data_IF_268183619715
#
_entry.id   IF_268183619715
#
_cell.length_a   1.000
_cell.length_b   1.000
_cell.length_c   1.000
_cell.angle_alpha   90.00
_cell.angle_beta   90.00
_cell.angle_gamma   90.00
#
_symmetry.space_group_name_H-M   'P 1'
#
loop_
_entity.id
_entity.type
_entity.pdbx_description
1 polymer ?
#
# COMPACT_ATOMS: atom_id res chain seq x y z
N UNK A 1 -11.29 -14.40 8.79
CA UNK A 1 -11.56 -12.84 8.97
C UNK A 1 -12.55 -12.45 9.50
N UNK A 2 -13.20 -12.21 10.44
CA UNK A 2 -14.45 -11.38 10.95
C UNK A 2 -14.72 -9.85 10.72
N UNK A 3 -15.49 -9.58 10.15
CA UNK A 3 -15.49 -7.99 10.11
C UNK A 3 -17.40 -7.71 10.70
N UNK A 4 -17.53 -5.96 11.03
CA UNK A 4 -18.12 -5.52 11.28
C UNK A 4 -18.78 -4.02 10.62
N UNK A 5 -19.84 -3.34 9.85
CA UNK A 5 -20.01 -2.45 9.58
C UNK A 5 -20.61 -1.81 10.74
N UNK A 6 -19.90 -0.55 11.26
CA UNK A 6 -20.55 0.44 11.99
C UNK A 6 -21.07 -0.16 13.19
N UNK A 7 -20.09 -1.28 13.47
CA UNK A 7 -20.63 -2.23 14.82
C UNK A 7 -20.98 -1.32 15.95
N UNK A 8 -22.69 -1.47 16.33
CA UNK A 8 -23.40 -1.00 17.51
C UNK A 8 -23.53 0.46 17.93
N UNK A 9 -23.85 1.06 16.44
CA UNK A 9 -23.63 2.27 16.25
C UNK A 9 -25.26 2.54 16.20
N UNK A 10 -26.11 1.67 15.43
CA UNK A 10 -27.66 1.55 15.41
C UNK A 10 -27.79 3.16 14.20
N UNK A 11 -28.92 3.62 15.05
CA UNK A 11 -29.49 4.93 14.02
C UNK A 11 -28.38 6.27 14.10
N UNK A 12 -27.85 6.63 14.97
CA UNK A 12 -26.80 7.80 14.74
C UNK A 12 -25.28 7.38 13.62
N UNK A 13 -25.04 6.50 13.23
CA UNK A 13 -24.63 6.41 12.04
C UNK A 13 -25.58 6.10 10.79
N UNK A 14 -26.36 5.81 10.70
CA UNK A 14 -27.68 6.02 9.39
C UNK A 14 -27.91 7.25 8.92
N UNK A 15 -28.40 8.13 10.18
CA UNK A 15 -28.48 9.48 9.97
C UNK A 15 -27.53 10.47 9.62
N UNK A 16 -26.23 9.80 9.57
CA UNK A 16 -25.16 10.32 9.10
C UNK A 16 -24.26 9.99 8.00
N UNK A 17 -25.22 9.11 7.56
CA UNK A 17 -24.20 8.03 6.15
C UNK A 17 -22.55 7.79 6.73
N UNK A 18 -22.58 7.54 7.78
CA UNK A 18 -21.18 6.92 8.19
C UNK A 18 -20.72 5.90 8.04
N UNK A 19 -19.47 5.73 7.26
CA UNK A 19 -19.47 4.28 6.73
C UNK A 19 -17.90 3.94 7.93
N UNK A 20 -17.69 3.33 8.31
CA UNK A 20 -16.44 2.29 9.33
C UNK A 20 -16.79 1.09 9.73
N UNK A 21 -15.78 0.88 9.13
CA UNK A 21 -15.66 -0.51 8.83
C UNK A 21 -14.35 -1.73 9.48
N UNK A 22 -14.87 -2.49 11.08
CA UNK A 22 -13.85 -3.23 11.76
C UNK A 22 -13.51 -4.60 11.06
N UNK A 23 -12.37 -4.96 10.88
CA UNK A 23 -11.57 -5.91 10.86
C UNK A 23 -11.02 -6.63 11.62
N UNK A 24 -10.99 -8.05 12.59
CA UNK A 24 -10.52 -8.74 13.33
C UNK A 24 -10.16 -9.99 12.53
N UNK A 25 -8.19 -10.16 12.50
CA UNK A 25 -8.30 -11.28 12.25
C UNK A 25 -7.09 -11.54 12.74
N UNK A 26 -7.65 -12.76 13.86
CA UNK A 26 -7.35 -14.17 14.88
C UNK A 26 -6.53 -14.96 14.65
N UNK A 27 -4.99 -14.71 15.08
CA UNK A 27 -3.56 -15.58 15.08
C UNK A 27 -4.07 -16.63 16.00
N UNK A 28 -2.71 -17.51 16.19
CA UNK A 28 -2.71 -18.47 17.40
C UNK A 28 -2.51 -17.95 18.83
N UNK A 29 -2.20 -16.68 19.25
CA UNK A 29 -1.09 -16.05 20.29
C UNK A 29 -1.63 -14.49 19.99
N UNK A 30 -1.97 -14.09 19.17
CA UNK A 30 -2.34 -12.42 18.96
C UNK A 30 -3.50 -12.47 18.14
N UNK A 31 -3.83 -11.21 17.84
CA UNK A 31 -5.09 -10.69 16.90
C UNK A 31 -4.79 -9.26 16.73
N UNK A 32 -5.01 -9.29 15.06
CA UNK A 32 -4.50 -8.25 14.65
C UNK A 32 -5.94 -7.43 13.79
N UNK A 33 -6.26 -6.20 14.35
CA UNK A 33 -6.89 -5.36 14.20
C UNK A 33 -7.08 -4.44 13.09
N UNK A 34 -7.87 -3.91 12.14
CA UNK A 34 -8.36 -2.96 11.08
C UNK A 34 -9.29 -2.38 11.48
N UNK A 35 -9.07 -0.84 11.23
CA UNK A 35 -10.22 0.08 11.04
C UNK A 35 -9.75 0.53 10.13
N UNK A 36 -11.12 0.34 9.12
CA UNK A 36 -11.41 1.65 8.12
C UNK A 36 -12.07 2.46 8.00
N UNK A 37 -12.42 3.80 8.15
CA UNK A 37 -12.88 4.81 8.03
C UNK A 37 -13.18 5.94 6.95
N UNK A 38 -14.24 6.45 6.33
CA UNK A 38 -14.45 7.24 5.66
C UNK A 38 -15.21 8.36 6.49
N UNK A 39 -16.02 8.26 7.56
CA UNK A 39 -16.36 9.87 7.85
C UNK A 39 -15.13 10.76 7.96
N UNK A 40 -15.25 11.91 7.26
CA UNK A 40 -13.99 12.79 7.50
C UNK A 40 -12.85 12.58 6.33
N UNK A 41 -11.51 12.40 6.88
CA UNK A 41 -10.38 12.12 6.10
C UNK A 41 -10.33 10.15 6.15
N UNK A 42 -10.22 9.51 4.72
CA UNK A 42 -10.34 8.43 4.51
C UNK A 42 -8.84 7.42 5.32
N UNK A 43 -8.87 7.07 6.29
CA UNK A 43 -7.65 6.20 7.07
C UNK A 43 -8.16 4.90 7.78
N UNK A 44 -7.10 4.31 7.51
CA UNK A 44 -6.70 2.84 8.11
C UNK A 44 -6.26 3.19 9.60
N UNK A 45 -6.52 2.23 10.45
CA UNK A 45 -5.18 1.88 11.89
C UNK A 45 -5.26 0.74 11.80
N UNK A 46 -4.40 -0.01 11.81
CA UNK A 46 -3.40 -1.03 12.19
C UNK A 46 -3.27 -1.12 13.65
N UNK A 47 -3.80 -2.63 14.67
CA UNK A 47 -3.44 -2.85 16.37
C UNK A 47 -3.03 -3.99 16.37
N UNK A 48 -1.99 -5.09 16.94
CA UNK A 48 -1.75 -6.01 17.27
C UNK A 48 -1.74 -5.51 19.17
N UNK A 49 -2.41 -6.96 19.15
CA UNK A 49 -2.95 -7.34 20.60
C UNK A 49 -3.09 -8.28 20.82
N UNK A 50 -3.03 -8.87 22.12
CA UNK A 50 -3.46 -9.97 22.71
C UNK A 50 -4.95 -10.84 22.16
N UNK A 51 -4.56 -11.89 22.41
CA UNK A 51 -6.36 -12.52 21.66
C UNK A 51 -7.78 -12.13 21.95
N UNK A 52 -7.38 -12.11 23.45
CA UNK A 52 -8.72 -11.76 24.78
C UNK A 52 -8.98 -10.39 24.46
N UNK A 53 -8.08 -9.21 23.47
CA UNK A 53 -8.64 -8.18 23.74
C UNK A 53 -10.01 -7.61 22.83
N UNK A 54 -10.77 -6.69 22.34
CA UNK A 54 -11.81 -6.08 21.75
C UNK A 54 -11.76 -4.74 21.58
N UNK A 55 -11.98 -4.16 20.19
CA UNK A 55 -12.26 -2.85 20.15
C UNK A 55 -13.69 -2.37 20.98
N UNK A 56 -13.36 -1.17 21.20
CA UNK A 56 -14.81 -0.47 21.75
C UNK A 56 -14.98 0.71 20.65
N UNK A 57 -16.01 1.48 20.45
CA UNK A 57 -16.28 2.65 20.14
C UNK A 57 -17.24 3.11 20.99
N UNK A 58 -17.48 4.53 21.40
CA UNK A 58 -18.03 5.43 21.87
C UNK A 58 -18.50 5.92 20.81
N UNK A 59 -19.28 5.84 19.83
CA UNK A 59 -20.29 6.38 18.95
C UNK A 59 -20.57 7.71 18.80
N UNK A 60 -20.93 8.55 19.99
CA UNK A 60 -21.63 9.84 20.24
C UNK A 60 -20.26 10.74 20.36
N UNK A 61 -18.88 10.06 20.90
CA UNK A 61 -18.26 11.00 20.98
C UNK A 61 -17.30 10.95 19.77
N UNK A 62 -17.08 9.78 18.74
CA UNK A 62 -16.56 9.11 17.89
C UNK A 62 -17.29 9.98 16.74
N UNK A 63 -18.31 9.99 16.68
CA UNK A 63 -19.14 11.34 15.76
C UNK A 63 -19.09 13.06 15.97
N UNK A 64 -18.50 12.77 17.62
CA UNK A 64 -17.93 14.23 17.57
C UNK A 64 -16.80 14.82 17.36
N UNK A 65 -15.96 13.24 17.04
CA UNK A 65 -14.44 13.79 16.81
C UNK A 65 -13.78 14.13 18.61
N UNK A 66 -14.49 13.66 19.29
CA UNK A 66 -12.93 13.26 20.50
C UNK A 66 -12.30 12.20 20.12
N UNK A 67 -11.08 12.82 20.96
CA UNK A 67 -9.77 11.53 21.00
C UNK A 67 -10.69 10.62 22.22
N UNK A 68 -9.43 9.54 22.18
CA UNK A 68 -10.27 8.64 23.19
C UNK A 68 -11.45 7.94 23.13
N UNK A 69 -12.30 7.92 21.99
CA UNK A 69 -13.27 7.37 21.32
C UNK A 69 -13.27 5.76 20.59
N UNK A 70 -11.95 5.87 20.21
CA UNK A 70 -12.02 4.35 20.04
C UNK A 70 -10.44 4.01 21.28
N UNK A 71 -11.22 2.74 21.85
CA UNK A 71 -10.67 2.31 22.86
C UNK A 71 -9.92 0.58 22.71
N UNK A 72 -8.94 -0.16 23.00
CA UNK A 72 -9.08 -1.24 23.14
C UNK A 72 -9.21 -1.86 24.30
N UNK A 73 -9.86 -2.56 24.83
CA UNK A 73 -9.93 -3.22 26.55
C UNK A 73 -8.26 -3.46 26.94
N UNK A 74 -7.64 -4.44 26.12
CA UNK A 74 -6.31 -4.05 26.49
C UNK A 74 -5.55 -2.91 25.90
N UNK A 75 -4.23 -2.68 26.21
CA UNK A 75 -2.90 -2.11 25.57
C UNK A 75 -2.60 -2.64 24.23
N UNK A 76 -2.55 -2.57 22.93
CA UNK A 76 -1.83 -3.02 21.79
C UNK A 76 -0.48 -3.09 21.99
N UNK A 77 -0.07 -3.68 21.68
CA UNK A 77 1.91 -3.96 21.38
C UNK A 77 2.04 -2.82 20.45
N UNK A 78 1.39 -2.81 19.07
CA UNK A 78 1.64 -1.91 18.04
C UNK A 78 0.70 -1.25 17.73
N UNK A 79 0.83 -0.44 16.96
CA UNK A 79 -0.23 0.09 16.37
C UNK A 79 0.16 1.31 14.90
N UNK A 80 0.01 1.11 14.18
CA UNK A 80 -0.06 2.10 13.19
C UNK A 80 -1.28 2.09 12.29
N UNK A 81 -0.80 3.53 11.75
CA UNK A 81 -2.20 4.10 10.84
C UNK A 81 -1.76 4.53 9.56
N UNK A 82 -3.10 5.02 8.69
CA UNK A 82 -2.29 5.49 7.06
C UNK A 82 -3.66 6.33 6.74
N UNK A 83 -3.52 7.60 6.86
CA UNK A 83 -4.59 8.80 6.50
C UNK A 83 -4.38 8.92 4.56
N UNK A 84 -5.32 8.95 3.49
CA UNK A 84 -4.74 9.58 2.58
C UNK A 84 -5.05 11.02 2.80
N UNK A 85 -4.50 11.78 3.16
CA UNK A 85 -4.63 13.16 3.29
C UNK A 85 -4.82 14.29 2.43
N UNK A 86 -3.97 13.94 0.91
CA UNK A 86 -4.44 15.09 0.14
C UNK A 86 -4.56 14.42 -1.07
N UNK A 87 -4.66 14.59 -2.19
CA UNK A 87 -4.41 14.95 -3.93
C UNK A 87 -3.89 16.11 -4.31
N UNK A 88 -2.95 15.74 -4.74
CA UNK A 88 -2.17 17.41 -5.42
C UNK A 88 -2.15 17.33 -6.19
N UNK A 89 -2.86 18.08 -7.13
CA UNK A 89 -3.23 18.41 -8.53
C UNK A 89 -1.77 19.26 -8.86
N UNK A 90 -0.59 19.22 -9.77
CA UNK A 90 0.30 20.08 -10.23
C UNK A 90 0.83 20.43 -11.66
N UNK A 91 0.91 21.15 -12.02
CA UNK A 91 0.80 21.54 -13.58
C UNK A 91 2.33 21.19 -14.01
N UNK A 92 2.78 20.52 -14.64
CA UNK A 92 3.99 19.86 -15.24
C UNK A 92 4.32 20.28 -16.45
N UNK A 93 4.81 21.97 -16.53
CA UNK A 93 5.38 22.96 -17.55
C UNK A 93 5.82 21.88 -18.46
N UNK A 94 6.88 21.44 -17.39
CA UNK A 94 8.01 21.13 -18.40
C UNK A 94 8.26 19.55 -18.37
N UNK A 95 6.71 18.69 -18.17
CA UNK A 95 6.83 17.14 -18.35
C UNK A 95 8.29 16.57 -17.73
N UNK A 96 8.13 16.79 -16.74
CA UNK A 96 9.03 16.12 -16.08
C UNK A 96 9.13 15.13 -15.06
N UNK A 97 7.52 14.88 -15.04
CA UNK A 97 6.67 13.87 -14.00
C UNK A 97 7.23 14.07 -12.31
N UNK A 98 7.83 15.24 -12.31
CA UNK A 98 8.40 15.63 -11.26
C UNK A 98 7.48 16.20 -10.18
N UNK A 99 6.98 16.06 -9.55
CA UNK A 99 5.87 17.47 -8.17
C UNK A 99 6.88 18.42 -7.15
N UNK A 100 8.22 17.70 -7.27
CA UNK A 100 9.17 19.05 -6.66
C UNK A 100 9.98 20.26 -7.61
N UNK A 101 9.46 19.77 -9.04
CA UNK A 101 9.68 21.02 -9.90
C UNK A 101 8.55 21.78 -9.99
N UNK A 102 7.67 21.79 -9.33
CA UNK A 102 6.05 22.70 -9.65
C UNK A 102 6.12 23.44 -8.29
N UNK A 103 6.37 24.91 -8.94
CA UNK A 103 5.68 25.92 -7.64
C UNK A 103 4.76 25.80 -7.08
N UNK A 104 4.75 26.26 -5.93
CA UNK A 104 3.14 26.57 -4.86
C UNK A 104 1.84 26.78 -6.22
N UNK A 105 2.52 27.54 -6.85
CA UNK A 105 1.15 28.60 -7.56
C UNK A 105 0.78 27.40 -8.68
N UNK A 106 1.74 26.19 -9.04
CA UNK A 106 1.16 25.35 -10.10
C UNK A 106 0.74 24.32 -9.47
N UNK A 107 0.66 24.17 -7.87
CA UNK A 107 -0.42 23.54 -7.51
C UNK A 107 -1.70 23.27 -6.73
N UNK A 108 -2.24 22.70 -6.60
CA UNK A 108 -3.80 22.74 -6.49
C UNK A 108 -4.07 21.19 -5.36
N UNK A 109 -4.60 21.51 -4.05
CA UNK A 109 -4.85 20.71 -3.28
C UNK A 109 -5.69 20.12 -2.89
N UNK A 110 -6.58 18.91 -3.22
CA UNK A 110 -7.79 18.83 -2.87
C UNK A 110 -8.05 17.79 -1.50
N UNK A 111 -8.27 18.07 -0.17
CA UNK A 111 -8.14 17.34 0.73
C UNK A 111 -9.62 16.40 0.67
N UNK A 112 -9.24 14.72 0.89
CA UNK A 112 -10.54 13.94 0.66
C UNK A 112 -11.60 14.34 1.53
N UNK A 113 -11.40 14.89 2.71
CA UNK A 113 -12.87 15.65 3.82
C UNK A 113 -13.88 15.82 3.26
N UNK A 114 -13.62 16.99 1.67
CA UNK A 114 -14.58 17.65 1.43
C UNK A 114 -14.77 17.22 0.30
N UNK A 115 -15.20 15.76 -0.21
CA UNK A 115 -16.03 14.66 -0.88
C UNK A 115 -16.99 14.23 0.04
N UNK A 116 -18.08 14.03 -0.86
CA UNK A 116 -18.84 13.41 0.05
C UNK A 116 -18.94 11.92 -0.24
N UNK A 117 -18.16 11.24 0.43
CA UNK A 117 -18.54 9.99 0.55
C UNK A 117 -19.20 8.97 0.61
N UNK A 118 -19.34 7.92 -0.52
CA UNK A 118 -20.28 7.15 -0.48
C UNK A 118 -19.96 5.45 -0.46
N UNK A 119 -20.78 4.67 0.18
CA UNK A 119 -20.75 3.09 0.12
C UNK A 119 -21.50 2.44 -0.98
N UNK A 120 -20.12 2.04 -1.96
CA UNK A 120 -21.11 1.62 -3.12
C UNK A 120 -20.63 0.33 -3.75
N UNK A 121 -20.05 -0.96 -3.05
CA UNK A 121 -19.97 -2.19 -2.74
C UNK A 121 -19.15 -2.94 -1.35
N UNK A 122 -19.70 -3.75 -0.35
CA UNK A 122 -19.42 -4.63 0.34
C UNK A 122 -19.56 -5.85 0.54
N UNK A 123 -18.78 -6.98 0.51
CA UNK A 123 -18.52 -8.25 0.33
C UNK A 123 -17.77 -8.30 1.61
N UNK A 124 -18.35 -9.19 2.55
CA UNK A 124 -17.75 -9.88 3.45
C UNK A 124 -17.76 -11.42 3.71
N UNK A 125 -16.55 -12.19 3.77
CA UNK A 125 -16.53 -13.66 3.62
C UNK A 125 -15.34 -14.17 4.42
N UNK A 126 -15.51 -15.12 5.18
CA UNK A 126 -13.99 -15.44 5.88
C UNK A 126 -12.82 -15.76 5.50
N UNK A 127 -12.96 -15.60 4.14
CA UNK A 127 -11.29 -15.57 3.34
C UNK A 127 -11.13 -14.56 3.24
N UNK A 128 -11.58 -13.54 2.79
CA UNK A 128 -11.35 -11.89 2.33
C UNK A 128 -12.30 -10.87 2.98
N UNK A 129 -11.89 -9.61 2.78
CA UNK A 129 -13.29 -8.53 3.68
C UNK A 129 -13.12 -7.53 1.91
N UNK A 130 -13.78 -6.95 1.42
CA UNK A 130 -13.59 -5.98 0.43
C UNK A 130 -14.94 -4.86 0.38
N UNK A 131 -14.34 -3.46 0.45
CA UNK A 131 -15.19 -2.36 0.38
C UNK A 131 -15.07 -1.25 -0.57
N UNK A 132 -15.53 -1.32 -1.23
CA UNK A 132 -15.79 0.42 -2.28
C UNK A 132 -16.32 1.22 -1.88
N UNK A 133 -15.45 2.28 -1.76
CA UNK A 133 -16.54 3.79 -1.12
C UNK A 133 -15.79 4.83 -2.34
N UNK A 134 -16.70 5.63 -2.66
CA UNK A 134 -16.87 6.95 -3.99
C UNK A 134 -17.17 8.15 -3.36
N UNK A 135 -16.00 9.15 -3.23
CA UNK A 135 -15.79 10.28 -2.89
C UNK A 135 -16.24 11.05 -4.01
N UNK A 136 -17.42 11.77 -4.19
CA UNK A 136 -18.12 13.05 -5.51
C UNK A 136 -18.01 13.91 -5.16
N UNK A 137 -18.29 14.96 -6.04
CA UNK A 137 -18.67 15.95 -5.58
C UNK A 137 -18.18 17.40 -4.40
N UNK A 138 -16.56 17.49 -4.96
CA UNK A 138 -15.73 17.70 -4.40
C UNK A 138 -15.80 19.37 -4.26
N UNK A 139 -16.32 19.68 -2.36
CA UNK A 139 -16.43 21.45 -2.34
C UNK A 139 -15.43 21.72 -0.77
N UNK A 140 -14.77 22.27 -1.23
CA UNK A 140 -14.18 23.34 -0.33
C UNK A 140 -14.57 24.37 0.07
N UNK A 141 -15.43 24.94 1.05
CA UNK A 141 -16.31 26.22 1.24
C UNK A 141 -15.29 26.81 1.56
N UNK A 142 -14.24 26.49 2.36
CA UNK A 142 -13.02 28.07 2.78
C UNK A 142 -12.30 28.22 1.70
N UNK A 143 -11.90 27.45 0.71
CA UNK A 143 -10.73 28.33 -0.61
C UNK A 143 -11.50 28.36 -1.76
N UNK A 144 -13.04 28.29 -1.42
CA UNK A 144 -14.33 28.35 -2.11
C UNK A 144 -13.92 27.42 -3.88
N UNK A 145 -13.21 26.13 -3.66
CA UNK A 145 -12.91 25.37 -4.82
C UNK A 145 -13.63 23.98 -4.80
N UNK A 146 -14.48 24.28 -6.20
CA UNK A 146 -15.57 22.68 -6.30
C UNK A 146 -14.87 21.89 -7.55
N UNK A 147 -15.08 20.84 -7.69
CA UNK A 147 -14.38 19.96 -8.74
C UNK A 147 -15.86 19.11 -8.99
N UNK A 148 -15.83 18.56 -10.24
CA UNK A 148 -16.52 17.43 -10.65
C UNK A 148 -15.50 16.04 -11.09
N UNK A 149 -16.45 15.00 -11.07
CA UNK A 149 -15.20 13.39 -10.83
C UNK A 149 -15.50 13.02 -9.59
N UNK A 150 -15.26 11.93 -9.87
CA UNK A 150 -14.92 10.78 -8.49
C UNK A 150 -13.60 10.85 -8.14
N UNK A 151 -13.32 10.82 -6.83
CA UNK A 151 -12.20 9.17 -6.05
C UNK A 151 -12.88 8.00 -5.91
N UNK A 152 -12.61 7.22 -6.13
CA UNK A 152 -12.83 5.45 -5.51
C UNK A 152 -11.77 5.06 -4.69
N UNK A 153 -12.11 4.57 -3.70
CA UNK A 153 -10.94 3.79 -2.79
C UNK A 153 -12.20 2.51 -2.22
N UNK A 154 -10.80 1.29 -2.57
CA UNK A 154 -11.01 -0.09 -2.83
C UNK A 154 -10.44 -0.64 -1.73
N UNK A 155 -10.82 -1.14 -0.52
CA UNK A 155 -9.89 -2.09 0.44
C UNK A 155 -10.06 -3.18 0.18
N UNK A 156 -9.29 -4.06 0.33
CA UNK A 156 -9.30 -5.23 0.75
C UNK A 156 -8.62 -5.66 2.43
N UNK A 157 -9.18 -6.79 2.79
CA UNK A 157 -8.07 -7.69 4.20
C UNK A 157 -8.15 -8.80 3.52
N UNK A 158 -6.66 -9.99 3.92
CA UNK A 158 -6.76 -11.10 3.57
C UNK A 158 -6.93 -12.40 4.48
N UNK A 159 -7.02 -12.88 4.94
CA UNK A 159 -6.62 -14.17 5.46
C UNK A 159 -5.81 -15.53 4.53
N UNK A 160 -5.09 -15.17 3.70
CA UNK A 160 -3.88 -16.37 2.97
C UNK A 160 -3.04 -15.40 2.47
N UNK A 161 -2.23 -16.10 2.22
CA UNK A 161 -0.82 -15.45 1.45
C UNK A 161 -1.48 -15.93 0.00
N UNK A 162 -1.84 -15.09 -1.08
CA UNK A 162 -1.91 -15.12 -2.42
C UNK A 162 -1.34 -13.79 -3.05
N UNK A 163 -1.77 -14.09 -4.33
CA UNK A 163 -1.85 -12.78 -5.50
C UNK A 163 -3.15 -12.09 -5.25
N UNK A 164 -2.98 -10.71 -5.11
CA UNK A 164 -4.66 -10.32 -5.17
C UNK A 164 -4.99 -10.60 -6.66
N UNK A 165 -6.40 -10.41 -6.93
CA UNK A 165 -7.12 -10.43 -8.37
C UNK A 165 -6.86 -9.46 -8.89
N UNK A 166 -6.69 -8.49 -8.71
CA UNK A 166 -6.82 -6.63 -9.28
C UNK A 166 -5.68 -6.29 -9.36
N UNK A 167 -5.20 -5.82 -11.06
CA UNK A 167 -3.89 -5.89 -11.19
C UNK A 167 -3.42 -4.48 -10.69
N UNK A 168 -1.93 -4.44 -9.77
CA UNK A 168 -1.05 -4.86 -10.34
C UNK A 168 -0.67 -6.22 -9.65
N UNK A 169 -1.93 -7.05 -8.88
CA UNK A 169 -1.77 -8.26 -8.46
C UNK A 169 -0.53 -8.31 -7.32
N UNK A 170 -0.87 -7.19 -6.31
CA UNK A 170 0.17 -7.44 -4.95
C UNK A 170 0.13 -8.34 -4.73
N UNK A 171 0.93 -9.10 -3.91
CA UNK A 171 1.31 -9.93 -2.94
C UNK A 171 0.87 -10.15 -1.52
N UNK A 172 -0.22 -10.64 -1.05
CA UNK A 172 -0.95 -9.76 0.25
C UNK A 172 -0.38 -11.31 1.25
N UNK A 173 -0.75 -10.97 2.34
CA UNK A 173 -0.70 -12.10 3.53
C UNK A 173 -1.86 -11.85 3.97
N UNK A 174 -2.10 -12.49 5.48
CA UNK A 174 -3.30 -12.62 6.61
C UNK A 174 -2.89 -11.08 6.93
N UNK A 175 -1.74 -10.44 7.18
CA UNK A 175 -1.37 -9.75 8.23
C UNK A 175 -1.33 -8.09 7.34
N UNK A 176 -1.73 -8.06 6.11
CA UNK A 176 -2.42 -6.88 5.71
C UNK A 176 -3.20 -6.89 5.08
N UNK A 177 -3.62 -5.40 4.50
CA UNK A 177 -4.87 -4.71 3.58
C UNK A 177 -3.80 -3.85 2.40
N UNK A 178 -5.19 -4.23 1.44
CA UNK A 178 -4.91 -3.78 0.43
C UNK A 178 -5.45 -2.25 -0.18
N UNK A 179 -4.83 -1.23 -0.23
CA UNK A 179 -5.90 -0.10 -0.49
C UNK A 179 -5.48 1.02 -1.95
N UNK A 180 -6.55 0.61 -2.88
CA UNK A 180 -6.62 1.02 -4.08
C UNK A 180 -7.35 2.26 -4.25
N UNK A 181 -6.72 3.09 -4.78
CA UNK A 181 -6.86 4.73 -5.66
C UNK A 181 -7.12 5.26 -6.72
N UNK A 182 -8.18 5.26 -6.96
CA UNK A 182 -8.88 5.84 -8.34
C UNK A 182 -9.22 6.99 -8.85
N UNK A 183 -8.93 7.69 -9.41
CA UNK A 183 -8.96 9.16 -9.76
C UNK A 183 -9.72 8.80 -10.82
N UNK A 184 -11.13 9.21 -11.12
CA UNK A 184 -12.41 8.90 -12.27
C UNK A 184 -12.58 10.12 -12.55
N UNK A 185 -12.37 10.77 -13.97
CA UNK A 185 -12.63 12.14 -14.15
C UNK A 185 -12.78 13.06 -13.26
N UNK A 186 -11.64 13.13 -12.59
CA UNK A 186 -11.28 14.41 -11.60
C UNK A 186 -11.13 15.43 -12.47
N UNK A 187 -11.54 16.76 -12.32
CA UNK A 187 -11.86 17.97 -12.75
C UNK A 187 -10.67 18.42 -12.67
N UNK A 188 -9.64 18.74 -13.79
CA UNK A 188 -8.43 19.82 -13.07
C UNK A 188 -8.60 21.43 -13.29
N UNK A 189 -7.91 22.17 -12.31
CA UNK A 189 -7.60 23.27 -12.73
C UNK A 189 -7.63 23.79 -14.23
N UNK A 190 -8.42 24.92 -14.53
CA UNK A 190 -8.44 25.42 -15.69
C UNK A 190 -7.30 26.20 -16.15
N UNK A 191 -6.57 26.78 -15.13
CA UNK A 191 -5.33 27.57 -15.72
C UNK A 191 -3.84 26.03 -15.82
N UNK A 192 -4.85 25.33 -15.35
CA UNK A 192 -3.34 23.91 -15.89
C UNK A 192 -3.26 23.60 -16.91
N UNK A 193 -2.11 23.43 -18.25
CA UNK A 193 -2.45 22.87 -19.29
C UNK A 193 -1.69 21.67 -19.09
N UNK A 194 -1.16 20.73 -18.23
CA UNK A 194 0.03 20.07 -18.32
C UNK A 194 -0.50 19.34 -16.73
N UNK A 195 -1.32 19.07 -16.22
CA UNK A 195 -1.66 18.81 -15.16
C UNK A 195 -1.61 17.22 -14.90
N UNK A 196 -0.73 16.90 -13.60
CA UNK A 196 -0.65 15.49 -13.06
C UNK A 196 -0.98 15.78 -11.71
N UNK A 197 -1.07 14.95 -11.14
CA UNK A 197 -1.67 14.17 -9.80
C UNK A 197 -0.63 13.65 -8.86
N UNK A 198 -0.35 13.99 -7.82
CA UNK A 198 0.01 13.21 -6.52
C UNK A 198 -0.78 12.99 -5.05
N UNK A 199 -0.36 12.12 -4.44
CA UNK A 199 -1.15 11.50 -3.77
C UNK A 199 0.18 11.36 -2.25
N UNK A 200 -0.49 12.23 -1.53
CA UNK A 200 0.12 12.48 -0.09
C UNK A 200 -0.53 11.27 1.31
N UNK A 201 0.19 10.82 1.58
CA UNK A 201 -0.34 9.45 2.77
C UNK A 201 0.22 10.07 4.01
N UNK A 202 -0.42 10.07 5.48
CA UNK A 202 0.14 10.67 6.18
C UNK A 202 0.62 9.02 7.11
N UNK A 203 1.47 8.69 7.20
CA UNK A 203 1.96 7.28 8.45
C UNK A 203 1.88 7.68 9.86
N UNK A 204 1.25 7.54 10.90
CA UNK A 204 1.41 7.80 12.02
C UNK A 204 1.03 6.41 13.13
N UNK A 205 2.01 6.56 14.34
CA UNK A 205 1.77 5.48 15.65
C UNK A 205 3.30 4.94 15.26
N UNK A 206 3.14 3.74 15.23
CA UNK A 206 4.39 2.57 15.49
C UNK A 206 5.71 3.16 15.50
N UNK A 207 6.98 3.03 15.80
CA UNK A 207 8.14 3.53 15.50
C UNK A 207 8.78 4.16 16.06
N UNK A 208 10.05 5.10 15.63
CA UNK A 208 10.78 5.98 16.54
C UNK A 208 11.06 7.45 15.84
N UNK A 209 10.32 8.32 16.76
CA UNK A 209 9.19 9.67 15.61
C UNK A 209 10.95 10.21 15.23
N UNK A 210 12.08 9.81 15.43
CA UNK A 210 13.01 10.70 15.49
C UNK A 210 13.84 10.52 13.98
N UNK A 211 13.42 9.43 13.66
CA UNK A 211 14.08 8.53 12.28
C UNK A 211 12.73 8.65 11.08
N UNK A 212 13.13 9.32 9.85
CA UNK A 212 12.76 8.83 8.90
C UNK A 212 12.08 7.32 8.60
N UNK A 213 10.92 6.69 7.58
CA UNK A 213 10.66 5.75 7.72
C UNK A 213 11.63 5.24 6.43
N UNK A 214 11.97 4.12 6.15
CA UNK A 214 13.04 3.63 5.36
C UNK A 214 12.53 3.37 4.13
N UNK A 215 12.96 3.77 2.98
CA UNK A 215 12.13 3.43 1.43
C UNK A 215 13.37 2.47 0.74
N UNK A 216 12.97 1.28 0.95
CA UNK A 216 13.59 0.24 0.11
C UNK A 216 13.12 -0.21 -1.46
N UNK A 217 12.95 0.29 -2.32
CA UNK A 217 13.43 -0.45 -3.67
C UNK A 217 13.80 -1.58 -3.93
N UNK A 218 12.84 -2.50 -3.81
CA UNK A 218 13.25 -4.05 -4.47
C UNK A 218 13.22 -4.46 -5.85
N UNK A 219 14.27 -4.71 -6.07
CA UNK A 219 14.30 -5.58 -7.70
C UNK A 219 14.25 -6.85 -7.33
N UNK A 220 13.25 -7.02 -8.10
CA UNK A 220 12.75 -8.68 -8.38
C UNK A 220 12.95 -8.67 -10.06
N UNK A 221 13.43 -9.90 -10.59
CA UNK A 221 13.06 -10.70 -11.79
C UNK A 221 12.12 -11.20 -12.22
N UNK A 222 11.36 -11.23 -11.15
CA UNK A 222 9.74 -11.78 -11.68
C UNK A 222 8.93 -10.72 -12.06
N UNK A 223 8.19 -10.91 -12.90
CA UNK A 223 7.37 -10.18 -13.93
C UNK A 223 6.28 -10.83 -14.35
N UNK A 224 5.98 -12.36 -13.91
CA UNK A 224 4.90 -13.05 -14.30
C UNK A 224 3.78 -12.41 -13.45
N UNK A 225 3.10 -11.54 -12.65
CA UNK A 225 2.24 -11.29 -12.65
C UNK A 225 1.61 -9.56 -12.52
N UNK A 226 3.41 -9.09 -13.09
CA UNK A 226 3.27 -7.31 -13.32
C UNK A 226 4.19 -7.65 -14.32
N UNK A 227 3.85 -8.07 -15.83
CA UNK A 227 4.79 -7.98 -16.70
C UNK A 227 5.23 -6.36 -16.70
N UNK A 228 6.56 -5.99 -17.44
CA UNK A 228 7.46 -5.21 -17.55
C UNK A 228 7.75 -4.48 -16.27
N UNK A 229 7.18 -4.87 -15.52
CA UNK A 229 7.59 -4.19 -13.70
C UNK A 229 8.31 -5.62 -12.95
N UNK A 230 9.49 -4.92 -12.61
CA UNK A 230 10.74 -5.87 -11.95
C UNK A 230 11.08 -5.47 -10.66
N UNK A 231 10.33 -4.21 -10.00
CA UNK A 231 10.85 -3.31 -8.98
C UNK A 231 9.50 -3.08 -8.19
N UNK A 232 9.16 -3.61 -6.33
CA UNK A 232 8.61 -3.31 -5.44
C UNK A 232 9.13 -2.31 -4.55
N UNK A 233 8.33 -1.23 -4.21
CA UNK A 233 9.10 -0.26 -3.32
C UNK A 233 8.30 -0.35 -2.17
N UNK A 234 9.02 -0.79 -1.13
CA UNK A 234 9.09 -0.73 0.58
C UNK A 234 9.33 0.03 1.19
N UNK A 235 8.18 0.97 1.64
CA UNK A 235 8.08 1.72 3.12
C UNK A 235 8.21 1.34 4.83
N UNK A 236 9.35 0.71 5.43
CA UNK A 236 8.86 0.50 6.22
C UNK A 236 9.18 1.77 8.17
N UNK A 237 8.53 1.19 8.92
CA UNK A 237 8.79 2.40 10.50
C UNK A 237 10.08 1.95 10.89
N UNK A 238 11.06 2.68 11.18
CA UNK A 238 12.27 2.57 12.22
C UNK A 238 11.63 1.76 13.64
N UNK A 239 12.55 1.13 13.36
CA UNK A 239 12.70 0.27 14.56
C UNK A 239 12.75 0.80 16.12
N UNK A 240 11.59 1.21 17.32
CA UNK A 240 12.13 1.57 18.48
C UNK A 240 12.30 1.25 19.74
N UNK A 241 11.65 0.12 19.68
CA UNK A 241 11.88 -0.36 21.09
C UNK A 241 12.83 -1.94 20.95
N UNK A 242 13.76 -2.54 21.89
CA UNK A 242 14.62 -3.24 21.69
C UNK A 242 13.93 -5.05 20.95
N UNK A 243 12.80 -5.31 20.90
CA UNK A 243 11.86 -5.93 20.50
C UNK A 243 11.45 -6.17 19.38
N UNK A 244 11.23 -5.04 18.85
CA UNK A 244 11.56 -4.28 17.12
C UNK A 244 12.25 -4.86 16.72
N UNK A 245 13.47 -4.53 17.15
CA UNK A 245 15.02 -4.50 16.20
C UNK A 245 15.35 -6.39 16.61
N UNK A 246 15.22 -6.88 17.27
CA UNK A 246 15.17 -9.01 17.76
C UNK A 246 14.15 -9.42 16.13
N UNK A 247 12.91 -8.77 16.12
CA UNK A 247 11.85 -9.41 15.33
C UNK A 247 11.64 -8.78 13.88
N UNK A 248 12.57 -8.13 12.89
CA UNK A 248 12.23 -7.31 12.53
C UNK A 248 10.66 -6.33 12.35
N UNK A 249 10.42 -6.60 13.74
CA UNK A 249 8.77 -6.58 13.74
C UNK A 249 8.60 -4.69 13.56
N UNK A 250 7.46 -4.26 12.66
CA UNK A 250 7.16 -3.28 12.43
C UNK A 250 5.92 -2.79 11.28
N UNK A 251 5.96 -1.90 11.30
CA UNK A 251 4.73 -1.63 9.99
C UNK A 251 5.75 -1.57 8.61
N UNK A 252 4.50 -1.45 7.13
CA UNK A 252 5.08 -1.45 6.06
C UNK A 252 4.30 -0.99 5.28
N UNK A 253 4.12 -0.23 4.18
CA UNK A 253 3.77 -0.05 3.24
C UNK A 253 4.52 -0.68 2.07
N UNK A 254 3.80 -1.13 1.06
CA UNK A 254 4.56 -2.06 0.06
C UNK A 254 3.59 -1.52 -1.53
N UNK A 255 4.12 -1.22 -2.60
CA UNK A 255 3.85 -0.87 -3.86
C UNK A 255 4.35 -1.37 -5.03
N UNK A 256 3.68 -1.69 -6.38
CA UNK A 256 4.73 -1.69 -7.49
C UNK A 256 5.16 -0.16 -8.41
N UNK A 257 5.70 -0.02 -8.95
CA UNK A 257 6.08 1.34 -8.75
C UNK A 257 5.46 2.08 -10.14
N UNK A 258 3.85 1.47 -10.20
CA UNK A 258 2.77 1.60 -11.67
C UNK A 258 1.23 2.07 -11.22
N UNK A 259 0.94 3.09 -12.33
CA UNK A 259 -0.61 3.66 -12.65
C UNK A 259 -1.17 2.94 -13.39
N UNK A 260 -2.41 2.91 -13.65
CA UNK A 260 -3.21 2.80 -15.22
C UNK A 260 -3.87 3.88 -15.52
N UNK A 261 -3.63 4.46 -16.88
CA UNK A 261 -4.38 5.47 -16.80
C UNK A 261 -5.73 5.46 -17.75
N UNK A 262 -6.27 3.60 -17.83
CA UNK A 262 -7.28 3.39 -18.32
C UNK A 262 -7.75 2.22 -17.11
N UNK A 263 -9.01 1.93 -17.18
CA UNK A 263 -9.78 0.96 -16.38
C UNK A 263 -9.67 -0.42 -16.14
N UNK A 264 -9.24 -0.97 -17.94
CA UNK A 264 -8.76 -1.69 -17.96
C UNK A 264 -7.39 -2.40 -17.42
N UNK A 265 -6.97 -1.37 -16.84
CA UNK A 265 -5.58 -1.96 -16.61
C UNK A 265 -3.99 -2.97 -17.23
N UNK A 266 -4.16 -2.61 -18.86
CA UNK A 266 -3.95 -3.17 -19.38
C UNK A 266 -2.02 -2.58 -19.54
N UNK A 267 -1.27 -3.12 -19.89
CA UNK A 267 0.08 -2.99 -19.91
C UNK A 267 0.36 -1.97 -20.81
N UNK A 268 -0.12 -1.64 -21.86
CA UNK A 268 0.08 -0.24 -22.85
C UNK A 268 -0.99 0.73 -22.36
N UNK A 269 -1.54 0.42 -20.71
CA UNK A 269 -2.05 1.85 -19.78
C UNK A 269 -1.27 1.99 -18.77
N UNK A 270 -0.19 1.52 -18.82
CA UNK A 270 0.66 1.73 -18.25
C UNK A 270 1.65 3.06 -17.34
N UNK A 271 1.37 3.94 -16.78
CA UNK A 271 2.51 4.71 -16.81
C UNK A 271 3.22 4.68 -14.96
N UNK A 272 4.53 5.66 -15.05
CA UNK A 272 5.46 5.24 -13.56
C UNK A 272 4.86 5.93 -12.66
N UNK A 273 4.83 5.17 -11.32
CA UNK A 273 4.78 6.39 -10.11
C UNK A 273 6.52 6.81 -9.84
N UNK A 274 6.61 8.38 -9.29
CA UNK A 274 7.53 8.49 -8.47
C UNK A 274 7.17 8.61 -7.11
N UNK A 275 8.21 8.12 -6.29
CA UNK A 275 7.84 7.95 -4.47
C UNK A 275 8.99 9.43 -4.34
N UNK A 276 8.98 9.95 -3.29
CA UNK A 276 9.70 11.07 -2.19
C UNK A 276 10.19 10.50 -1.25
N UNK A 277 10.89 10.95 -0.55
CA UNK A 277 11.72 10.46 1.22
C UNK A 277 10.19 11.54 1.79
N UNK A 278 10.25 10.21 2.93
CA UNK A 278 9.46 10.56 3.81
C UNK A 278 9.63 11.25 4.39
N UNK A 279 8.41 12.69 4.86
CA UNK A 279 9.37 13.69 5.14
C UNK A 279 8.31 13.91 7.11
N UNK A 280 9.44 14.47 7.79
CA UNK A 280 8.40 14.72 9.08
C UNK A 280 7.25 15.71 9.21
N UNK A 281 6.58 15.59 9.96
CA UNK A 281 5.45 16.65 10.17
C UNK A 281 5.26 17.34 11.37
N UNK A 282 4.94 18.28 11.55
CA UNK A 282 5.16 19.32 12.45
C UNK A 282 3.74 18.96 12.85
N UNK A 283 3.74 19.66 14.36
CA UNK A 283 1.64 19.93 15.09
C UNK A 283 0.89 18.07 15.05
N UNK A 284 1.45 17.27 15.44
CA UNK A 284 0.59 15.71 15.06
C UNK A 284 -0.44 15.89 14.96
N UNK A 285 -0.76 16.19 16.23
CA UNK A 285 -2.60 16.24 16.30
C UNK A 285 -3.32 17.25 16.06
N UNK A 286 -2.81 18.61 15.29
CA UNK A 286 -3.82 19.49 14.04
C UNK A 286 -3.64 18.33 12.85
N UNK A 287 -2.50 17.72 12.24
CA UNK A 287 -2.69 16.91 11.19
C UNK A 287 -3.45 16.16 11.39
N UNK A 288 -3.73 15.44 11.97
CA UNK A 288 -4.80 14.11 12.16
C UNK A 288 -6.40 14.71 12.37
N UNK A 289 -6.30 15.58 12.97
CA UNK A 289 -7.71 15.94 13.91
C UNK A 289 -8.94 15.54 13.08
N UNK A 290 -9.36 15.71 11.90
CA UNK A 290 -10.16 15.23 10.88
C UNK A 290 -10.31 13.55 10.74
N UNK A 291 -9.12 13.10 10.83
CA UNK A 291 -9.08 11.62 10.63
C UNK A 291 -9.73 10.45 11.72
N UNK A 292 -10.10 9.49 11.82
CA UNK A 292 -10.34 8.86 12.68
C UNK A 292 -8.95 8.41 13.86
N UNK A 293 -8.24 8.37 13.38
CA UNK A 293 -6.87 8.43 14.06
C UNK A 293 -6.45 9.42 15.02
N UNK A 294 -7.34 10.50 14.84
CA UNK A 294 -7.28 11.62 16.20
C UNK A 294 -8.50 11.11 17.11
N UNK A 295 -9.63 10.33 16.89
CA UNK A 295 -10.35 9.72 17.50
C UNK A 295 -9.65 8.22 18.66
N UNK A 296 -8.76 7.58 18.03
CA UNK A 296 -7.73 6.82 18.56
C UNK A 296 -6.46 7.46 19.24
N UNK A 297 -5.85 7.95 18.75
CA UNK A 297 -4.37 8.70 19.18
C UNK A 297 -4.86 9.97 19.83
N UNK A 298 -6.06 10.63 19.94
CA UNK A 298 -5.79 11.67 20.26
C UNK A 298 -4.44 12.88 20.80
N UNK A 299 -4.32 13.82 21.67
CA UNK A 299 -3.56 14.28 22.06
C UNK A 299 -1.96 13.86 22.01
N UNK A 300 -1.86 12.01 22.35
CA UNK A 300 -0.89 11.58 22.42
C UNK A 300 0.27 11.32 20.81
N UNK A 301 -0.57 11.34 19.89
CA UNK A 301 -0.05 12.14 19.20
C UNK A 301 1.32 12.60 18.67
N UNK A 302 1.15 13.85 19.21
CA UNK A 302 2.18 14.38 18.98
C UNK A 302 3.88 13.64 19.96
N UNK A 303 3.97 12.78 20.23
CA UNK A 303 4.91 11.36 21.08
C UNK A 303 4.94 10.24 20.20
N UNK A 304 4.37 10.43 18.80
CA UNK A 304 4.14 8.92 18.11
C UNK A 304 5.33 9.61 16.89
N UNK A 305 5.49 8.49 15.94
CA UNK A 305 5.56 8.98 14.53
C UNK A 305 4.90 9.42 13.58
N UNK A 306 5.26 10.64 13.09
CA UNK A 306 4.17 10.93 12.17
C UNK A 306 4.90 11.55 10.87
N UNK A 307 4.64 10.86 9.71
CA UNK A 307 5.44 11.11 8.40
C UNK A 307 4.96 11.36 7.39
N UNK A 308 4.79 12.03 6.61
CA UNK A 308 4.01 12.41 5.36
C UNK A 308 5.37 11.14 4.28
N UNK A 309 4.22 10.50 3.36
CA UNK A 309 4.51 9.50 2.36
C UNK A 309 3.54 10.42 0.54
N UNK A 310 4.53 10.89 0.00
CA UNK A 310 3.79 11.21 -1.17
C UNK A 310 4.57 10.17 -2.56
N UNK A 311 3.96 10.13 -3.26
CA UNK A 311 3.82 9.45 -4.79
C UNK A 311 3.18 10.34 -5.81
N UNK A 312 3.99 10.73 -6.87
CA UNK A 312 3.49 11.23 -7.65
C UNK A 312 3.10 10.47 -9.04
N UNK A 313 2.33 10.78 -9.44
CA UNK A 313 1.73 9.53 -10.99
C UNK A 313 2.10 10.03 -12.30
N UNK A 314 2.39 9.64 -13.14
CA UNK A 314 2.56 9.77 -14.65
C UNK A 314 4.27 9.64 -14.88
N UNK A 315 4.65 9.75 -16.12
CA UNK A 315 6.07 9.57 -16.46
C UNK A 315 6.09 10.64 -18.08
N UNK A 316 7.04 10.91 -18.31
CA UNK A 316 7.07 11.97 -18.96
C UNK A 316 7.29 11.46 -20.20
N UNK A 317 6.13 12.47 -21.35
CA UNK A 317 5.57 11.69 -22.34
C UNK A 317 4.33 11.22 -22.60
N UNK A 318 3.71 10.68 -21.09
CA UNK A 318 2.55 9.71 -20.74
C UNK A 318 0.81 10.93 -21.50
N UNK A 319 1.56 12.26 -21.27
CA UNK A 319 0.43 13.10 -22.38
C UNK A 319 -0.53 13.63 -20.89
N UNK A 320 0.07 13.72 -19.69
CA UNK A 320 -0.74 14.23 -18.49
C UNK A 320 -2.16 13.63 -18.33
N UNK A 321 -2.31 13.68 -16.97
CA UNK A 321 -4.04 13.20 -16.39
C UNK A 321 -4.64 13.83 -18.19
N UNK A 322 -5.01 14.46 -18.61
CA UNK A 322 -5.87 14.88 -19.20
C UNK A 322 -6.44 13.82 -20.36
N UNK A 323 -4.97 12.86 -21.00
CA UNK A 323 -5.16 12.15 -21.72
C UNK A 323 -6.87 10.96 -21.78
N UNK A 324 -6.40 10.71 -20.55
CA UNK A 324 -7.61 9.90 -20.30
C UNK A 324 -8.44 9.90 -19.03
N UNK A 325 -7.96 11.23 -18.47
CA UNK A 325 -8.88 11.68 -17.01
C UNK A 325 -9.26 10.21 -15.92
N UNK A 326 -7.87 9.58 -15.57
CA UNK A 326 -8.56 8.35 -14.97
C UNK A 326 -6.52 8.30 -14.56
N UNK A 327 -5.97 7.68 -13.72
CA UNK A 327 -5.39 7.09 -12.81
C UNK A 327 -5.87 6.41 -11.63
N UNK A 328 -4.45 5.18 -11.44
CA UNK A 328 -5.33 4.39 -10.25
C UNK A 328 -3.38 4.61 -9.50
N UNK A 329 -3.92 3.77 -8.05
CA UNK A 329 -2.63 3.54 -7.27
C UNK A 329 -2.81 2.73 -6.59
N UNK A 330 -2.23 1.59 -6.34
CA UNK A 330 -2.44 0.44 -5.26
C UNK A 330 -0.94 0.59 -4.77
N UNK A 331 -1.68 0.33 -3.19
CA UNK A 331 -0.67 -0.06 -1.79
C UNK A 331 -1.14 -1.19 -0.94
N UNK A 332 0.08 -1.48 -0.33
CA UNK A 332 -0.29 -2.56 0.64
C UNK A 332 -0.03 -2.15 2.20
N UNK A 333 -0.91 -2.28 3.35
CA UNK A 333 -0.40 -1.64 4.66
C UNK A 333 -0.64 -3.12 5.64
N UNK A 334 0.87 -3.47 6.16
CA UNK A 334 0.78 -4.21 6.66
C UNK A 334 1.96 -4.58 7.96
N UNK A 335 1.59 -5.65 8.63
CA UNK A 335 2.39 -5.98 9.72
C UNK A 335 3.67 -6.68 10.00
N UNK A 336 4.47 -6.70 10.46
CA UNK A 336 5.72 -7.64 10.07
C UNK A 336 6.48 -7.74 8.91
N UNK A 337 6.64 -8.61 8.47
CA UNK A 337 8.06 -8.92 7.33
C UNK A 337 7.18 -8.43 5.84
N UNK A 338 7.33 -7.84 4.77
CA UNK A 338 6.39 -7.31 4.22
C UNK A 338 6.57 -9.09 3.06
N UNK A 339 6.16 -9.73 2.30
CA UNK A 339 5.88 -10.62 1.49
C UNK A 339 7.02 -10.10 0.20
N UNK A 340 8.05 -11.64 0.09
CA UNK A 340 8.76 -11.27 -0.77
C UNK A 340 8.48 -12.30 -1.94
N UNK A 341 8.58 -11.61 -2.99
CA UNK A 341 7.71 -12.42 -4.31
C UNK A 341 8.85 -13.65 -4.69
N UNK A 342 8.10 -15.03 -5.30
CA UNK A 342 8.79 -15.97 -5.50
C UNK A 342 8.32 -16.05 -7.03
N UNK A 343 9.43 -16.88 -7.95
CA UNK A 343 8.81 -17.42 -8.98
C UNK A 343 7.96 -18.80 -8.34
N UNK A 344 6.83 -18.90 -9.79
CA UNK A 344 5.95 -19.93 -9.65
C UNK A 344 7.01 -21.21 -9.71
N UNK A 345 6.27 -22.22 -9.68
CA UNK A 345 6.45 -23.66 -10.09
C UNK A 345 7.07 -24.00 -11.43
N UNK A 346 6.22 -23.08 -12.03
CA UNK A 346 5.94 -23.38 -13.40
C UNK A 346 7.29 -22.60 -14.00
N UNK A 347 7.54 -21.36 -13.84
CA UNK A 347 9.17 -20.80 -14.25
C UNK A 347 9.95 -21.34 -13.91
N UNK A 348 9.96 -21.57 -12.66
CA UNK A 348 11.12 -22.78 -12.04
C UNK A 348 11.32 -23.93 -12.69
N UNK A 349 10.26 -24.59 -12.98
CA UNK A 349 10.25 -25.92 -14.22
C UNK A 349 10.83 -25.60 -15.63
N UNK A 350 10.35 -24.15 -16.54
CA UNK A 350 10.84 -23.68 -17.24
C UNK A 350 12.26 -23.53 -17.12
N UNK A 351 12.80 -22.83 -16.23
CA UNK A 351 13.91 -22.26 -16.41
C UNK A 351 15.36 -23.34 -15.94
N UNK A 352 14.90 -24.39 -14.90
CA UNK A 352 15.02 -25.82 -14.86
C UNK A 352 15.38 -26.50 -15.84
N UNK A 353 14.55 -26.84 -17.13
CA UNK A 353 14.73 -27.34 -18.28
C UNK A 353 15.34 -27.15 -19.42
N UNK A 354 15.31 -25.92 -19.61
CA UNK A 354 15.86 -24.53 -20.37
C UNK A 354 17.27 -24.46 -20.26
N UNK A 355 17.89 -24.51 -19.51
CA UNK A 355 19.26 -24.74 -18.87
C UNK A 355 19.49 -25.36 -18.23
N UNK A 356 19.03 -26.24 -17.51
CA UNK A 356 19.35 -27.71 -16.93
C UNK A 356 19.92 -28.76 -18.02
N UNK A 357 19.06 -28.77 -18.78
CA UNK A 357 19.19 -29.85 -20.22
C UNK A 357 20.79 -29.51 -20.72
N UNK A 358 20.58 -28.34 -21.60
CA UNK A 358 22.00 -27.94 -21.94
C UNK A 358 23.08 -28.17 -20.95
N UNK A 359 22.94 -27.95 -19.87
CA UNK A 359 24.20 -28.12 -19.37
C UNK A 359 24.38 -29.56 -18.45
N UNK A 360 23.81 -30.10 -18.71
CA UNK A 360 23.43 -31.58 -18.46
C UNK A 360 24.78 -32.25 -19.79
N UNK A 361 24.02 -31.78 -20.72
CA UNK A 361 24.60 -32.30 -22.17
C UNK A 361 26.25 -32.02 -22.20
N UNK A 362 26.56 -30.49 -22.15
CA UNK A 362 27.86 -30.00 -21.39
C UNK A 362 28.59 -30.86 -20.90
N UNK A 363 27.87 -31.33 -19.82
CA UNK A 363 29.36 -32.02 -18.93
C UNK A 363 28.71 -33.53 -18.85
N UNK A 364 28.39 -33.97 -19.57
CA UNK A 364 28.49 -35.68 -20.06
C UNK A 364 29.07 -35.54 -20.61
N UNK A 365 29.22 -34.62 -21.91
CA UNK A 365 30.24 -34.30 -22.94
C UNK A 365 31.59 -34.53 -22.59
N UNK A 366 31.71 -33.41 -21.81
CA UNK A 366 33.15 -32.98 -21.03
C UNK A 366 33.52 -33.83 -20.30
N UNK A 367 32.92 -35.18 -19.54
CA UNK A 367 33.67 -36.17 -19.25
C UNK A 367 33.79 -37.06 -19.62
N UNK A 368 32.96 -36.97 -20.96
CA UNK A 368 33.19 -38.41 -21.93
C UNK A 368 34.21 -37.90 -22.94
N UNK A 369 34.81 -36.49 -22.58
CA UNK A 369 36.04 -35.94 -23.47
C UNK A 369 37.09 -36.56 -22.55
N UNK A 370 37.40 -36.21 -20.98
CA UNK A 370 38.32 -36.69 -20.45
C UNK A 370 38.47 -37.52 -20.15
N UNK A 371 37.85 -38.54 -20.00
CA UNK A 371 37.96 -39.87 -19.98
C UNK A 371 37.97 -40.74 -20.80
N UNK A 372 38.39 -40.15 -22.34
CA UNK A 372 39.00 -40.57 -23.30
C UNK A 372 39.92 -40.14 -23.51
N UNK A 373 40.35 -38.47 -23.03
CA UNK A 373 41.71 -38.18 -23.23
C UNK A 373 42.61 -38.98 -22.07
N UNK A 374 42.57 -39.60 -20.58
CA UNK A 374 42.72 -40.11 -19.87
C UNK A 374 44.11 -40.93 -20.67
N UNK A 375 44.98 -40.97 -20.66
CA UNK A 375 46.44 -42.24 -20.60
C UNK A 375 45.83 -43.77 -20.48
N UNK A 376 45.59 -44.56 -21.06
CA UNK A 376 45.58 -46.13 -20.72
C UNK A 376 46.94 -46.31 -20.01
N UNK A 377 46.93 -46.23 -18.54
CA UNK A 377 48.22 -47.11 -18.10
C UNK A 377 48.31 -48.13 -18.57
N UNK A 378 49.15 -48.49 -19.69
CA UNK A 378 49.46 -49.85 -19.67
C UNK A 378 50.22 -50.60 -18.70
N UNK A 379 49.58 -51.25 -18.32
CA UNK A 379 50.53 -52.19 -17.50
C UNK A 379 51.05 -53.41 -18.50
N UNK A 380 51.97 -53.06 -18.60
CA UNK A 380 53.29 -53.98 -19.42
C UNK A 380 53.38 -55.15 -18.51
N UNK A 381 52.65 -56.33 -18.40
CA UNK A 381 52.81 -57.65 -18.57
C UNK A 381 54.45 -58.20 -19.35
N UNK A 382 55.12 -57.85 -18.55
CA UNK A 382 56.06 -58.83 -19.39
C UNK A 382 56.48 -59.98 -18.53
N UNK A 383 56.06 -61.10 -19.24
CA UNK A 383 56.70 -62.62 -19.14
C UNK A 383 57.77 -62.64 -19.81
N UNK A 384 58.31 -63.37 -19.68
CA UNK A 384 59.66 -64.16 -19.90
C UNK A 384 61.08 -63.52 -20.60
N UNK A 385 62.31 -63.34 -19.95
CA UNK A 385 62.77 -64.60 -19.79
C UNK A 385 63.81 -63.98 -18.99
#
# INVERSE_FOLDING_TARGET
LRSWVNQDCGEPCRERNVTTLYLRADGPNDTLHYLWDFFGTPSVLLALTPSSAWLNITWKDYLARKENSIVFSEKPSYTFGVIINKIIEFNDVNDTALIDTADEINTNILHPEYFNWRLVSLLQNSEFVYLDMEGNSYHDTAKNISRYGSIKLSLRGFCTVDHSDMVPHMLHTENSTQVDIILDHIQTNQTFSRSRFAIELLAVGGGDPEIPMFVDPKKSLDDEHTPGIFEVVEVRTPPYREQDRALNAGSYLQWRPVSYINASRDVTSSTETVQYPPKKVFNHTSAIKNSMLYCYYGESADNLLLQKIMVSLGSRGDGFYKKTNYLTWTFMIGYGTPPEERFSSLVIMIISIGLGLPLLIMVITGLYLCIRRMPKRHGNAYLNR
#
